data_IF_320494168566
#
_entry.id   IF_320494168566
#
_cell.length_a   1.000
_cell.length_b   1.000
_cell.length_c   1.000
_cell.angle_alpha   90.00
_cell.angle_beta   90.00
_cell.angle_gamma   90.00
#
_symmetry.space_group_name_H-M   'P 1'
#
loop_
_entity.id
_entity.type
_entity.pdbx_description
1 polymer ?
#
# COMPACT_ATOMS: atom_id res chain seq x y z
N UNK A 1 -31.63 88.38 1.99
CA UNK A 1 -31.83 87.21 2.51
C UNK A 1 -32.30 85.86 1.70
N UNK A 2 -31.48 85.26 1.71
CA UNK A 2 -31.94 83.15 1.29
C UNK A 2 -30.76 82.70 1.06
N UNK A 3 -30.19 82.30 2.39
CA UNK A 3 -30.16 80.57 2.67
C UNK A 3 -29.90 79.82 1.71
N UNK A 4 -29.40 78.77 1.31
CA UNK A 4 -28.07 78.24 2.96
C UNK A 4 -27.21 77.00 1.96
N UNK A 5 -26.18 77.16 2.20
CA UNK A 5 -25.65 75.69 1.63
C UNK A 5 -25.34 74.46 1.65
N UNK A 6 -25.81 73.50 0.74
CA UNK A 6 -24.91 72.36 1.05
C UNK A 6 -24.38 71.63 -0.11
N UNK A 7 -23.24 70.88 0.18
CA UNK A 7 -22.17 70.27 -0.40
C UNK A 7 -22.77 69.25 -1.88
N UNK A 8 -21.86 68.89 -2.62
CA UNK A 8 -21.13 67.39 -2.61
C UNK A 8 -19.97 67.50 -3.40
N UNK A 9 -18.41 67.62 -2.71
CA UNK A 9 -17.76 66.86 -3.82
C UNK A 9 -17.82 65.68 -4.54
N UNK A 10 -17.53 65.62 -5.46
CA UNK A 10 -17.40 64.59 -6.64
C UNK A 10 -16.05 64.36 -6.75
N UNK A 11 -15.30 63.51 -6.44
CA UNK A 11 -13.82 62.57 -6.11
C UNK A 11 -14.29 61.76 -7.67
N UNK A 12 -13.63 61.78 -8.61
CA UNK A 12 -13.86 60.19 -9.76
C UNK A 12 -12.38 59.82 -9.64
N UNK A 13 -12.49 58.52 -8.54
CA UNK A 13 -11.35 57.81 -8.69
C UNK A 13 -11.39 56.47 -9.42
N UNK A 14 -10.77 56.39 -10.76
CA UNK A 14 -10.62 55.46 -11.21
C UNK A 14 -9.78 54.60 -10.78
N UNK A 15 -10.13 53.62 -10.58
CA UNK A 15 -9.23 51.86 -10.33
C UNK A 15 -9.61 51.08 -11.04
N UNK A 16 -8.52 50.91 -12.35
CA UNK A 16 -8.40 49.85 -13.37
C UNK A 16 -8.09 48.59 -12.64
N UNK A 17 -9.17 47.80 -12.26
CA UNK A 17 -8.97 46.52 -11.39
C UNK A 17 -8.00 45.41 -12.09
N UNK A 18 -6.56 45.42 -12.08
CA UNK A 18 -6.03 44.37 -12.10
C UNK A 18 -6.88 42.90 -12.35
N UNK A 19 -6.92 42.82 -13.62
CA UNK A 19 -7.54 41.03 -13.64
C UNK A 19 -6.63 39.92 -12.74
N UNK A 20 -6.62 39.50 -11.79
CA UNK A 20 -6.20 38.08 -11.49
C UNK A 20 -6.98 37.73 -12.10
N UNK A 21 -6.38 36.62 -13.35
CA UNK A 21 -7.06 35.34 -13.08
C UNK A 21 -6.54 34.18 -12.22
N UNK A 22 -7.69 34.39 -11.30
CA UNK A 22 -7.19 33.10 -10.17
C UNK A 22 -7.61 32.02 -11.57
N UNK A 23 -6.47 31.02 -11.71
CA UNK A 23 -6.05 29.58 -12.28
C UNK A 23 -6.87 29.20 -11.09
N UNK A 24 -8.00 28.76 -11.70
CA UNK A 24 -9.04 27.82 -11.07
C UNK A 24 -7.59 26.31 -10.77
N UNK A 25 -7.76 25.88 -9.67
CA UNK A 25 -7.20 24.59 -9.18
C UNK A 25 -7.77 23.33 -10.38
N UNK A 26 -7.14 22.90 -11.49
CA UNK A 26 -7.72 21.97 -11.91
C UNK A 26 -7.54 20.86 -10.89
N UNK A 27 -8.70 20.07 -10.83
CA UNK A 27 -8.90 18.65 -10.44
C UNK A 27 -7.17 17.86 -10.22
N UNK A 28 -6.34 17.58 -9.74
CA UNK A 28 -4.90 17.10 -9.45
C UNK A 28 -5.40 15.17 -9.71
N UNK A 29 -5.34 14.65 -10.38
CA UNK A 29 -5.18 13.06 -10.43
C UNK A 29 -4.08 13.01 -9.18
N UNK A 30 -4.40 11.98 -8.49
CA UNK A 30 -4.00 11.78 -7.28
C UNK A 30 -2.53 10.98 -8.07
N UNK A 31 -1.91 11.50 -7.23
CA UNK A 31 -0.13 10.16 -7.38
C UNK A 31 -0.21 9.14 -6.49
N UNK A 32 0.63 8.06 -7.33
CA UNK A 32 0.85 6.79 -7.24
C UNK A 32 0.59 6.78 -5.78
N UNK A 33 1.44 7.72 -4.95
CA UNK A 33 1.84 7.70 -3.70
C UNK A 33 0.55 7.89 -2.66
N UNK A 34 -0.27 9.06 -2.76
CA UNK A 34 -1.79 9.06 -2.67
C UNK A 34 -2.22 8.20 -2.76
N UNK A 35 -2.42 7.34 -3.80
CA UNK A 35 -3.23 6.21 -3.92
C UNK A 35 -2.71 4.82 -3.53
N UNK A 36 -1.54 4.48 -2.99
CA UNK A 36 -1.11 3.49 -2.28
C UNK A 36 -1.91 4.06 -0.53
N UNK A 37 -1.34 5.16 -0.20
CA UNK A 37 -1.68 5.45 1.10
C UNK A 37 -2.99 4.84 1.66
N UNK A 38 -3.26 4.93 2.80
CA UNK A 38 -3.69 4.31 3.59
C UNK A 38 -3.89 2.76 3.93
N UNK A 39 -4.86 2.33 4.84
CA UNK A 39 -5.46 1.19 5.54
C UNK A 39 -5.39 -0.18 4.57
N UNK A 40 -4.90 -1.57 3.95
CA UNK A 40 -5.35 -2.05 3.26
C UNK A 40 -5.71 -3.41 4.12
N UNK A 41 -6.63 -3.99 3.76
CA UNK A 41 -7.05 -5.75 4.27
C UNK A 41 -6.14 -6.47 3.33
N UNK A 42 -5.67 -7.62 3.71
CA UNK A 42 -5.24 -8.88 3.66
C UNK A 42 -6.07 -10.08 3.02
N UNK A 43 -6.88 -10.19 2.28
CA UNK A 43 -8.02 -10.58 1.54
C UNK A 43 -7.41 -12.33 0.79
N UNK A 44 -6.24 -12.57 0.59
CA UNK A 44 -6.04 -13.67 -0.18
C UNK A 44 -4.36 -13.64 -0.31
N UNK A 45 -4.19 -14.75 0.06
CA UNK A 45 -2.55 -15.09 -0.16
C UNK A 45 -2.14 -16.21 -0.63
N UNK A 46 -1.27 -16.67 -1.88
CA UNK A 46 -0.81 -17.60 -2.47
C UNK A 46 0.69 -17.83 -2.18
N UNK A 47 1.35 -18.96 -1.84
CA UNK A 47 2.52 -19.26 -1.55
C UNK A 47 3.10 -20.58 -2.58
N UNK A 48 4.28 -20.57 -2.98
CA UNK A 48 4.59 -21.40 -3.94
C UNK A 48 6.61 -21.81 -3.77
N UNK A 49 7.08 -22.81 -3.62
CA UNK A 49 8.67 -22.75 -3.48
C UNK A 49 8.60 -24.64 -3.80
N UNK A 50 9.53 -24.80 -2.77
CA UNK A 50 9.99 -25.80 -2.77
C UNK A 50 10.75 -26.38 -1.53
N UNK A 51 10.52 -27.47 -1.23
CA UNK A 51 10.74 -28.06 0.77
C UNK A 51 11.50 -29.41 0.13
N UNK A 52 12.53 -29.63 1.06
CA UNK A 52 13.25 -30.88 1.46
C UNK A 52 13.08 -32.08 1.82
N UNK A 53 12.61 -33.25 1.48
CA UNK A 53 11.96 -34.03 2.27
C UNK A 53 12.53 -35.62 1.72
N UNK A 54 12.82 -36.03 3.19
CA UNK A 54 14.23 -37.07 2.66
C UNK A 54 15.22 -36.95 1.76
N UNK A 55 15.48 -35.82 1.40
CA UNK A 55 17.07 -36.08 0.55
C UNK A 55 16.27 -35.17 -0.87
N UNK A 56 14.89 -35.54 -1.09
CA UNK A 56 13.99 -35.25 -2.19
C UNK A 56 13.28 -33.55 -2.04
N UNK A 57 13.88 -33.05 -3.58
CA UNK A 57 13.18 -31.22 -3.33
C UNK A 57 11.75 -31.11 -4.04
N UNK A 58 10.78 -31.28 -3.29
CA UNK A 58 9.01 -31.58 -3.27
C UNK A 58 8.92 -29.88 -3.98
N UNK A 59 8.27 -29.60 -4.80
CA UNK A 59 7.33 -28.50 -4.78
C UNK A 59 6.31 -28.33 -4.27
N UNK A 60 5.69 -27.48 -3.79
CA UNK A 60 4.59 -26.88 -3.35
C UNK A 60 3.94 -25.67 -3.82
N UNK A 61 2.62 -25.69 -3.71
CA UNK A 61 1.44 -24.84 -4.16
C UNK A 61 0.61 -24.68 -3.35
N UNK A 62 0.39 -23.19 -2.94
CA UNK A 62 -1.47 -23.46 -2.47
C UNK A 62 -2.47 -23.62 -2.90
N UNK A 63 -3.26 -24.35 -2.03
CA UNK A 63 -4.42 -24.86 -2.56
C UNK A 63 -5.51 -23.95 -1.83
N UNK A 64 -5.38 -23.54 -0.99
CA UNK A 64 -6.77 -22.38 -0.27
C UNK A 64 -5.68 -21.54 0.99
N UNK A 65 -5.83 -20.71 0.92
CA UNK A 65 -5.90 -19.98 2.14
C UNK A 65 -6.89 -19.34 3.06
N UNK A 66 -6.93 -19.23 4.89
CA UNK A 66 -8.01 -18.59 5.44
C UNK A 66 -6.93 -17.26 6.21
N UNK A 67 -7.48 -16.22 6.08
CA UNK A 67 -7.13 -14.84 6.35
C UNK A 67 -7.41 -14.74 7.98
N UNK A 68 -6.59 -14.75 8.72
CA UNK A 68 -7.10 -14.14 10.12
C UNK A 68 -7.62 -12.75 9.96
N UNK A 69 -9.03 -12.61 10.50
CA UNK A 69 -9.23 -10.92 10.89
C UNK A 69 -8.96 -10.12 11.25
N UNK A 70 -8.70 -9.02 10.45
CA UNK A 70 -7.75 -8.22 10.96
C UNK A 70 -6.49 -7.93 10.40
N UNK A 71 -6.04 -8.87 9.46
CA UNK A 71 -4.79 -8.61 8.54
C UNK A 71 -5.11 -7.39 7.93
N UNK A 72 -3.41 -6.89 8.01
CA UNK A 72 -4.13 -5.45 7.07
C UNK A 72 -2.64 -4.93 7.02
N UNK A 73 -2.30 -3.79 5.45
CA UNK A 73 -1.07 -3.36 5.63
C UNK A 73 -1.58 -1.48 5.45
N UNK A 74 -0.97 -0.70 6.46
CA UNK A 74 -1.47 0.33 6.78
C UNK A 74 -0.25 1.89 6.39
N UNK A 75 -0.23 1.97 4.80
CA UNK A 75 0.59 2.99 4.79
C UNK A 75 0.46 4.43 4.45
N UNK A 76 1.28 5.21 5.19
CA UNK A 76 1.41 6.67 5.53
C UNK A 76 2.31 7.09 4.83
N UNK A 77 1.85 8.20 4.48
CA UNK A 77 2.31 9.67 3.22
C UNK A 77 3.73 10.41 3.96
N UNK A 78 3.23 10.80 5.46
CA UNK A 78 4.01 11.84 6.03
C UNK A 78 4.43 11.08 7.87
N UNK A 79 5.30 10.59 7.91
CA UNK A 79 7.01 10.46 6.98
C UNK A 79 6.74 9.40 6.26
N UNK A 80 6.41 8.83 5.31
CA UNK A 80 6.31 7.48 4.98
C UNK A 80 6.60 6.31 5.46
N UNK A 81 5.65 5.97 6.62
CA UNK A 81 5.50 4.65 7.46
C UNK A 81 4.57 3.89 7.02
N UNK A 82 5.02 2.76 7.21
CA UNK A 82 4.05 1.58 7.04
C UNK A 82 3.98 0.51 8.14
N UNK A 83 3.04 0.48 9.01
CA UNK A 83 2.54 -0.48 10.04
C UNK A 83 1.76 -1.81 9.34
N UNK A 84 1.60 -2.93 9.33
CA UNK A 84 1.08 -4.61 9.36
C UNK A 84 1.25 -5.38 10.07
N UNK A 85 0.33 -5.97 10.30
CA UNK A 85 0.05 -7.44 10.88
C UNK A 85 -0.78 -8.61 9.35
N UNK A 86 -0.17 -9.53 9.13
CA UNK A 86 -0.36 -9.87 7.95
C UNK A 86 -0.42 -11.51 9.01
N UNK A 87 -1.61 -11.87 9.07
CA UNK A 87 -1.70 -13.41 9.77
C UNK A 87 -2.73 -14.43 8.86
N UNK A 88 -2.13 -15.25 8.10
CA UNK A 88 -3.53 -16.39 7.62
C UNK A 88 -2.75 -18.09 8.09
N UNK A 89 -3.37 -18.80 7.74
CA UNK A 89 -3.14 -20.57 7.01
C UNK A 89 -3.37 -21.19 6.21
N UNK A 90 -2.46 -20.86 5.63
CA UNK A 90 -1.54 -21.51 4.06
C UNK A 90 -2.34 -22.68 4.12
N UNK A 91 -3.21 -23.80 3.53
CA UNK A 91 -3.04 -24.78 3.17
C UNK A 91 -2.40 -25.08 1.90
N UNK A 92 -1.20 -26.51 1.75
CA UNK A 92 -0.66 -26.03 0.64
C UNK A 92 0.13 -27.77 0.08
N UNK A 93 -0.13 -28.02 -1.27
CA UNK A 93 -0.29 -29.21 -1.85
C UNK A 93 1.51 -29.67 -2.07
N UNK A 94 1.65 -30.94 -1.79
CA UNK A 94 3.03 -31.42 -1.89
C UNK A 94 2.92 -33.20 -2.54
N UNK A 95 3.48 -33.60 -1.29
CA UNK A 95 3.19 -35.14 -1.62
C UNK A 95 2.50 -35.11 -0.56
N UNK A 96 1.51 -34.70 0.27
CA UNK A 96 0.55 -34.57 0.73
C UNK A 96 -0.08 -33.23 1.02
N UNK A 97 -1.35 -32.76 1.72
CA UNK A 97 -1.54 -31.42 2.16
C UNK A 97 -0.87 -31.42 3.70
N UNK A 98 -0.89 -29.91 3.63
CA UNK A 98 -0.15 -29.24 5.08
C UNK A 98 -0.31 -28.09 4.57
N UNK A 99 -1.02 -27.49 6.73
CA UNK A 99 -0.89 -25.93 6.93
C UNK A 99 0.09 -25.35 7.48
N UNK A 100 0.45 -24.26 6.46
CA UNK A 100 1.45 -23.80 7.03
C UNK A 100 1.21 -22.26 7.58
N UNK A 101 0.68 -22.21 9.12
CA UNK A 101 0.98 -20.79 9.83
C UNK A 101 1.96 -19.60 9.07
N UNK A 102 1.44 -18.76 8.36
CA UNK A 102 2.06 -17.33 7.68
C UNK A 102 1.61 -15.88 8.95
N UNK A 103 2.80 -15.60 9.56
CA UNK A 103 2.50 -14.27 10.61
C UNK A 103 3.47 -13.19 10.33
N UNK A 104 3.48 -12.44 9.87
CA UNK A 104 4.32 -11.64 9.57
C UNK A 104 3.20 -10.15 10.30
N UNK A 105 4.65 -9.43 10.90
CA UNK A 105 3.62 -7.92 11.37
C UNK A 105 5.18 -7.13 11.83
N UNK A 106 4.69 -6.17 11.75
CA UNK A 106 5.89 -5.15 11.79
C UNK A 106 5.53 -3.38 11.20
N UNK A 107 6.98 -2.67 11.54
CA UNK A 107 6.51 -1.22 11.08
C UNK A 107 7.68 -0.45 10.27
N UNK A 108 7.91 -0.08 9.83
CA UNK A 108 8.92 0.70 8.81
C UNK A 108 8.84 1.55 8.16
N UNK A 109 9.59 1.96 7.15
CA UNK A 109 9.63 3.10 6.30
C UNK A 109 8.81 2.19 4.72
N UNK A 110 8.24 2.88 4.11
CA UNK A 110 8.39 2.75 2.55
C UNK A 110 8.73 3.42 1.62
N UNK A 111 8.89 2.81 0.75
CA UNK A 111 9.29 3.84 -0.87
C UNK A 111 8.89 3.05 -2.18
N UNK A 112 8.23 3.61 -2.76
CA UNK A 112 7.04 3.26 -4.09
C UNK A 112 7.94 3.69 -5.22
N UNK A 113 8.84 2.87 -6.43
CA UNK A 113 9.43 2.68 -7.10
C UNK A 113 8.50 2.92 -8.66
N UNK A 114 7.81 3.63 -9.03
CA UNK A 114 6.80 3.85 -10.11
C UNK A 114 5.20 3.42 -9.59
N UNK A 115 4.98 2.25 -10.27
CA UNK A 115 3.84 1.39 -10.57
C UNK A 115 3.90 -0.22 -10.04
N UNK A 116 4.93 -0.67 -10.01
CA UNK A 116 6.41 -2.12 -10.13
C UNK A 116 6.40 -2.63 -8.58
N UNK A 117 7.49 -1.70 -8.06
CA UNK A 117 8.55 -2.11 -6.86
C UNK A 117 8.02 -1.15 -6.07
N UNK A 118 7.43 -1.77 -4.61
CA UNK A 118 6.99 -1.57 -3.22
C UNK A 118 8.39 -1.84 -2.80
N UNK A 119 9.35 -0.69 -1.74
CA UNK A 119 9.80 -1.16 -0.74
C UNK A 119 10.03 -1.21 0.51
N UNK A 120 9.65 -1.82 1.59
CA UNK A 120 9.57 -2.08 2.83
C UNK A 120 10.92 -2.58 3.91
N UNK A 121 11.42 -1.26 4.57
CA UNK A 121 12.59 -1.41 5.36
C UNK A 121 12.36 -1.07 6.96
N UNK A 122 12.53 -2.11 7.69
CA UNK A 122 12.40 -2.32 9.03
C UNK A 122 13.97 -2.62 9.57
N UNK A 123 13.91 -2.11 10.78
CA UNK A 123 15.39 -2.44 11.48
C UNK A 123 16.49 -2.26 10.64
N UNK A 124 16.47 -1.66 9.78
CA UNK A 124 17.38 -1.28 8.16
C UNK A 124 17.45 -2.66 6.89
N UNK A 125 16.66 -3.45 7.14
CA UNK A 125 16.89 -4.83 6.54
C UNK A 125 15.59 -4.27 5.62
N UNK A 126 15.44 -4.65 4.02
CA UNK A 126 14.56 -3.83 3.07
C UNK A 126 14.20 -5.30 2.51
N UNK A 127 13.05 -5.42 2.54
CA UNK A 127 11.79 -6.32 2.10
C UNK A 127 11.51 -5.59 0.72
N UNK A 128 11.79 -6.32 -0.55
CA UNK A 128 10.88 -5.90 -2.29
C UNK A 128 9.80 -6.88 -2.75
N UNK A 129 9.09 -5.96 -2.92
CA UNK A 129 7.94 -6.37 -3.47
C UNK A 129 7.44 -5.83 -4.86
N UNK A 130 7.65 -6.85 -5.42
CA UNK A 130 7.09 -6.27 -7.35
C UNK A 130 5.31 -6.35 -6.70
N UNK A 131 4.63 -5.39 -7.45
CA UNK A 131 3.08 -4.79 -7.49
C UNK A 131 2.99 -5.58 -9.07
N UNK A 132 1.85 -6.52 -8.99
CA UNK A 132 1.76 -7.91 -10.39
C UNK A 132 0.12 -6.92 -10.70
N UNK A 133 -0.38 -6.31 -10.06
CA UNK A 133 -1.47 -5.37 -10.35
C UNK A 133 -1.73 -4.59 -9.17
N UNK A 134 -2.17 -3.33 -9.67
CA UNK A 134 -2.73 -2.20 -8.77
C UNK A 134 -4.06 -1.50 -9.23
N UNK A 135 -5.04 -1.34 -9.08
CA UNK A 135 -6.39 -0.84 -9.27
C UNK A 135 -6.96 0.39 -7.69
N UNK A 136 -7.01 0.85 -7.76
CA UNK A 136 -7.69 1.62 -6.67
C UNK A 136 -7.94 1.33 -5.08
N UNK A 137 -8.53 -0.30 -5.70
CA UNK A 137 -9.28 -1.44 -3.95
C UNK A 137 -8.16 -2.17 -4.09
N UNK A 138 -7.61 -2.86 -5.26
CA UNK A 138 -6.55 -3.53 -5.27
C UNK A 138 -5.30 -3.65 -5.41
N UNK A 139 -4.81 -4.37 -4.69
CA UNK A 139 -3.05 -4.87 -5.45
C UNK A 139 -2.73 -6.26 -4.84
N UNK A 140 -1.81 -6.63 -6.03
CA UNK A 140 -1.34 -7.55 -5.61
C UNK A 140 0.42 -7.75 -5.37
N UNK A 141 0.58 -8.04 -4.30
CA UNK A 141 2.32 -7.83 -3.59
C UNK A 141 3.31 -9.31 -4.22
N UNK A 142 4.15 -9.37 -4.64
CA UNK A 142 5.04 -10.87 -4.99
C UNK A 142 6.48 -10.13 -4.32
N UNK A 143 6.63 -11.23 -3.45
CA UNK A 143 7.87 -11.14 -2.47
C UNK A 143 8.35 -12.29 -2.51
N UNK A 144 9.96 -12.36 -1.83
CA UNK A 144 10.13 -13.70 -1.41
C UNK A 144 10.80 -13.83 -0.20
N UNK A 145 9.99 -14.66 0.58
CA UNK A 145 10.62 -15.12 2.05
C UNK A 145 10.77 -16.15 2.18
N UNK A 146 11.52 -16.40 3.34
CA UNK A 146 11.38 -17.11 3.96
C UNK A 146 10.42 -17.72 5.22
N UNK A 147 9.95 -19.13 5.09
CA UNK A 147 9.12 -20.05 5.82
C UNK A 147 9.33 -20.67 6.62
N UNK A 148 9.50 -20.66 7.89
CA UNK A 148 9.45 -22.54 8.78
C UNK A 148 8.16 -23.06 9.31
N UNK A 149 8.53 -23.86 8.87
CA UNK A 149 7.64 -24.97 8.75
C UNK A 149 8.44 -26.33 9.69
N UNK A 150 7.76 -26.93 10.52
CA UNK A 150 8.36 -27.78 11.76
C UNK A 150 9.41 -27.88 11.49
N UNK A 151 10.34 -26.57 11.86
CA UNK A 151 11.51 -26.55 12.35
C UNK A 151 13.02 -26.94 10.95
N UNK A 152 11.87 -26.56 9.80
CA UNK A 152 12.95 -26.17 8.74
C UNK A 152 12.85 -25.19 7.81
N UNK A 153 13.07 -24.28 7.60
CA UNK A 153 12.97 -22.53 6.54
C UNK A 153 13.38 -23.40 5.16
N UNK A 154 12.62 -22.32 4.44
CA UNK A 154 12.86 -22.52 2.90
C UNK A 154 12.18 -21.07 2.59
N UNK A 155 12.74 -21.14 1.10
CA UNK A 155 12.23 -19.85 0.13
C UNK A 155 11.19 -20.44 -0.46
N UNK A 156 9.88 -19.26 -0.60
CA UNK A 156 8.50 -19.13 -1.06
C UNK A 156 8.63 -18.03 -1.55
N UNK A 157 8.24 -18.15 -2.73
CA UNK A 157 7.48 -16.96 -3.13
C UNK A 157 5.89 -16.65 -3.36
N UNK A 158 5.68 -15.33 -2.31
CA UNK A 158 4.90 -15.21 -2.19
C UNK A 158 3.64 -14.31 -2.76
N UNK A 159 2.30 -14.11 -2.93
CA UNK A 159 1.67 -13.37 -3.46
C UNK A 159 0.53 -12.90 -2.50
N UNK A 160 0.61 -11.60 -1.88
CA UNK A 160 -0.44 -11.32 -1.12
C UNK A 160 -1.17 -10.55 -1.69
N UNK A 161 -2.77 -10.26 -1.74
CA UNK A 161 -3.64 -9.68 -2.96
C UNK A 161 -4.11 -8.70 -1.40
N UNK A 162 -4.39 -7.27 -1.10
CA UNK A 162 -4.77 -6.32 -0.18
C UNK A 162 -5.83 -5.49 -0.99
N UNK A 163 -6.65 -5.37 -0.36
CA UNK A 163 -8.10 -4.76 -0.92
C UNK A 163 -8.35 -3.05 0.07
N UNK A 164 -9.25 -2.79 -0.37
CA UNK A 164 -9.65 -1.33 0.69
C UNK A 164 -10.90 -1.43 -0.07
#
# INVERSE_FOLDING_TARGET
MKTLSLKLLAFSLVIVASSCKKDDPEPSTPSNREKLSGNWELTDIDANGVISFMGQSIPFVTTNADIDQGSYFDFEMNPDEVEYDASATITVSAIQEFEIPYQQAGRGTWELQGRDSLFVTEDGQTTSYGILSWTDNRMILRSKQELDFGGQSFNATIEAVIER
#
